data_IF_136072483409
#
_entry.id   IF_136072483409
#
_cell.length_a   1.000
_cell.length_b   1.000
_cell.length_c   1.000
_cell.angle_alpha   90.00
_cell.angle_beta   90.00
_cell.angle_gamma   90.00
#
_symmetry.space_group_name_H-M   'P 1'
#
loop_
_entity.id
_entity.type
_entity.pdbx_description
1 polymer ?
#
# COMPACT_ATOMS: atom_id res chain seq x y z
N UNK A 1 9.63 2.85 -12.69
CA UNK A 1 8.97 4.25 -12.64
C UNK A 1 7.90 4.13 -14.09
N UNK A 2 6.78 4.35 -13.97
CA UNK A 2 5.46 4.47 -15.06
C UNK A 2 4.73 5.72 -14.90
N UNK A 3 5.01 6.28 -16.22
CA UNK A 3 4.32 7.78 -16.68
C UNK A 3 2.43 7.61 -16.53
N UNK A 4 2.01 8.48 -16.62
CA UNK A 4 0.42 8.43 -16.70
C UNK A 4 0.07 8.03 -17.97
N UNK A 5 0.39 8.06 -19.10
CA UNK A 5 -0.02 7.60 -20.27
C UNK A 5 1.02 6.08 -20.52
N UNK A 6 1.40 5.46 -19.79
CA UNK A 6 1.46 3.86 -19.58
C UNK A 6 0.59 3.21 -19.67
N UNK A 7 0.46 1.87 -19.92
CA UNK A 7 -0.12 1.09 -19.86
C UNK A 7 -0.27 0.34 -18.56
N UNK A 8 1.00 0.37 -17.86
CA UNK A 8 0.94 0.05 -16.62
C UNK A 8 0.65 0.99 -15.12
N UNK A 9 0.29 1.65 -15.70
CA UNK A 9 -0.41 2.92 -15.02
C UNK A 9 -1.87 2.50 -14.70
N UNK A 10 -1.95 2.46 -12.92
CA UNK A 10 -2.84 1.83 -12.23
C UNK A 10 -4.16 2.68 -12.78
N UNK A 11 -5.02 1.79 -13.26
CA UNK A 11 -6.47 2.13 -13.91
C UNK A 11 -7.19 2.73 -12.66
N UNK A 12 -7.30 2.34 -11.95
CA UNK A 12 -8.27 2.66 -10.56
C UNK A 12 -7.73 4.16 -9.72
N UNK A 13 -6.23 4.56 -9.77
CA UNK A 13 -6.10 5.39 -9.69
C UNK A 13 -6.51 6.78 -11.06
N UNK A 14 -6.21 6.07 -12.23
CA UNK A 14 -6.67 7.41 -13.46
C UNK A 14 -8.17 7.48 -13.29
N UNK A 15 -8.98 6.45 -12.56
CA UNK A 15 -10.48 6.47 -12.86
C UNK A 15 -11.05 6.94 -11.51
N UNK A 16 -10.52 7.09 -10.67
CA UNK A 16 -11.21 7.81 -9.37
C UNK A 16 -10.07 9.26 -9.18
N UNK A 17 -9.42 9.54 -10.40
CA UNK A 17 -8.75 10.94 -9.78
C UNK A 17 -8.58 11.80 -11.35
N UNK A 18 -9.22 13.16 -11.08
CA UNK A 18 -9.00 13.65 -12.35
C UNK A 18 -7.26 13.67 -12.81
N UNK A 19 -7.57 14.02 -14.30
CA UNK A 19 -6.19 14.23 -14.86
C UNK A 19 -5.34 15.09 -14.59
N UNK A 20 -5.82 16.20 -13.55
CA UNK A 20 -5.11 17.24 -13.52
C UNK A 20 -4.56 17.30 -12.01
N UNK A 21 -4.87 16.08 -11.40
CA UNK A 21 -4.51 15.23 -10.15
C UNK A 21 -4.05 14.41 -9.68
N UNK A 22 -4.08 13.98 -10.97
CA UNK A 22 -2.99 12.64 -11.25
C UNK A 22 -1.85 12.63 -11.05
N UNK A 23 -0.72 11.85 -10.14
CA UNK A 23 0.58 12.11 -10.53
C UNK A 23 0.77 11.94 -11.79
N UNK A 24 1.62 12.63 -12.61
CA UNK A 24 2.43 12.24 -13.78
C UNK A 24 2.83 11.02 -14.38
N UNK A 25 3.64 10.61 -12.90
CA UNK A 25 5.04 10.03 -13.00
C UNK A 25 4.72 8.66 -11.11
N UNK A 26 5.24 7.95 -11.39
CA UNK A 26 5.10 6.85 -10.35
C UNK A 26 6.33 6.11 -10.64
N UNK A 27 6.93 6.13 -8.93
CA UNK A 27 8.37 5.44 -8.79
C UNK A 27 8.26 4.16 -7.90
N UNK A 28 8.42 2.92 -9.01
CA UNK A 28 7.98 1.65 -7.79
C UNK A 28 9.02 1.05 -7.72
N UNK A 29 9.63 0.10 -6.47
CA UNK A 29 10.35 -0.54 -6.17
C UNK A 29 9.49 -2.11 -5.98
N UNK A 30 9.56 -3.70 -6.91
CA UNK A 30 8.66 -4.46 -6.70
C UNK A 30 7.62 -4.63 -7.73
N UNK A 31 7.05 -5.52 -7.28
CA UNK A 31 5.95 -6.11 -8.76
C UNK A 31 4.86 -4.95 -8.92
N UNK A 32 4.92 -4.33 -10.04
CA UNK A 32 4.26 -3.49 -11.00
C UNK A 32 2.08 -3.93 -10.89
N UNK A 33 2.30 -5.30 -10.98
CA UNK A 33 1.56 -5.97 -11.95
C UNK A 33 0.22 -5.95 -10.24
N UNK A 34 0.63 -5.32 -9.37
CA UNK A 34 -0.23 -5.27 -8.19
C UNK A 34 -1.28 -3.99 -8.17
N UNK A 35 -0.82 -3.09 -9.04
CA UNK A 35 -1.55 -1.53 -9.86
C UNK A 35 -2.53 -2.02 -10.81
N UNK A 36 -2.74 -3.07 -11.30
CA UNK A 36 -4.02 -3.48 -11.95
C UNK A 36 -5.06 -4.53 -11.50
N UNK A 37 -4.50 -4.90 -9.67
CA UNK A 37 -5.12 -5.79 -9.49
C UNK A 37 -6.29 -4.96 -8.33
N UNK A 38 -7.40 -5.68 -8.10
CA UNK A 38 -8.34 -5.11 -7.32
C UNK A 38 -7.99 -4.78 -5.87
N UNK A 39 -7.78 -3.64 -5.61
CA UNK A 39 -7.42 -2.82 -3.91
C UNK A 39 -7.93 -2.61 -3.09
N UNK A 40 -8.21 -2.40 -1.78
CA UNK A 40 -8.56 -1.61 -0.38
C UNK A 40 -7.95 -0.55 0.22
N UNK A 41 -7.74 0.63 0.29
CA UNK A 41 -6.96 1.05 1.58
C UNK A 41 -7.42 1.13 2.70
N UNK A 42 -6.60 0.97 3.92
CA UNK A 42 -6.67 0.55 4.84
C UNK A 42 -5.67 2.02 5.57
N UNK A 43 -6.19 2.46 6.49
CA UNK A 43 -5.95 3.50 6.91
C UNK A 43 -6.37 3.59 8.35
N UNK A 44 -5.70 4.91 9.27
CA UNK A 44 -6.41 4.90 10.63
C UNK A 44 -5.38 6.11 11.16
N UNK A 45 -5.62 5.85 12.78
CA UNK A 45 -5.13 6.29 13.63
C UNK A 45 -3.58 6.53 13.84
N UNK A 46 -2.72 7.32 14.12
CA UNK A 46 -1.10 6.67 14.55
C UNK A 46 -0.93 6.53 16.07
N UNK A 47 -2.17 6.88 16.86
CA UNK A 47 -2.21 6.21 18.05
C UNK A 47 -3.26 5.70 18.13
N UNK A 48 -3.70 4.33 18.02
CA UNK A 48 -4.64 3.52 17.90
C UNK A 48 -4.44 2.33 19.28
N UNK A 49 -5.25 2.10 19.94
CA UNK A 49 -5.77 1.37 20.32
C UNK A 49 -6.10 -0.22 20.29
N UNK A 50 -6.11 -0.78 21.04
CA UNK A 50 -5.41 -2.71 20.66
C UNK A 50 -6.80 -2.62 20.44
N UNK A 51 -8.06 -2.38 20.80
CA UNK A 51 -9.35 -2.69 19.89
C UNK A 51 -9.47 -2.26 18.17
N UNK A 52 -8.54 -1.43 18.25
CA UNK A 52 -8.69 -0.73 16.82
C UNK A 52 -7.57 -1.35 16.33
N UNK A 53 -6.83 -2.40 16.83
CA UNK A 53 -5.46 -3.13 16.48
C UNK A 53 -6.13 -5.07 15.88
N UNK A 54 -6.74 -4.71 16.89
CA UNK A 54 -7.47 -6.07 16.26
C UNK A 54 -8.80 -6.22 15.45
N UNK A 55 -9.59 -5.02 14.94
CA UNK A 55 -10.21 -4.69 14.36
C UNK A 55 -10.07 -4.74 12.87
N UNK A 56 -8.67 -3.82 13.03
CA UNK A 56 -8.13 -3.63 11.98
C UNK A 56 -7.22 -5.07 11.22
N UNK A 57 -7.05 -6.30 11.72
CA UNK A 57 -6.33 -7.38 12.20
C UNK A 57 -7.65 -8.52 10.51
N UNK A 58 -9.02 -8.08 11.64
CA UNK A 58 -9.89 -8.63 10.89
C UNK A 58 -10.40 -7.82 9.65
N UNK A 59 -10.18 -6.48 9.36
CA UNK A 59 -10.61 -6.39 8.22
C UNK A 59 -9.60 -6.68 7.02
N UNK A 60 -7.72 -6.99 7.50
CA UNK A 60 -7.34 -7.11 6.94
C UNK A 60 -7.14 -8.62 6.22
N UNK A 61 -7.66 -9.51 7.36
CA UNK A 61 -7.94 -10.80 7.34
C UNK A 61 -9.22 -10.95 5.54
N UNK A 62 -10.11 -10.50 5.64
CA UNK A 62 -11.09 -10.61 4.98
C UNK A 62 -10.97 -9.60 3.66
N UNK A 63 -10.06 -8.98 3.65
CA UNK A 63 -9.36 -7.78 2.38
C UNK A 63 -8.83 -8.93 1.53
N UNK A 64 -8.07 -9.24 2.24
CA UNK A 64 -6.75 -10.51 1.86
C UNK A 64 -7.81 -11.55 0.94
N UNK A 65 -9.37 -12.27 1.04
CA UNK A 65 -9.80 -13.09 0.54
C UNK A 65 -10.33 -12.77 -0.44
N UNK A 66 -11.15 -11.27 -0.38
CA UNK A 66 -11.68 -10.47 -1.42
C UNK A 66 -11.28 -9.35 -2.31
N UNK A 67 -10.18 -9.34 -1.88
CA UNK A 67 -9.31 -7.22 -2.52
C UNK A 67 -8.31 -8.81 -2.03
N UNK A 68 -7.47 -8.41 -3.98
CA UNK A 68 -6.36 -9.02 -3.74
C UNK A 68 -5.06 -8.41 -3.69
N UNK A 69 -5.22 -7.29 -3.45
CA UNK A 69 -4.24 -5.99 -2.68
C UNK A 69 -4.63 -5.67 -1.30
N UNK A 70 -3.75 -4.86 -0.80
CA UNK A 70 -4.60 -4.40 0.96
C UNK A 70 -3.35 -2.99 0.32
N UNK A 71 -3.62 -1.75 0.64
CA UNK A 71 -3.19 -0.46 0.16
C UNK A 71 -3.19 0.52 1.33
N UNK A 72 -1.84 0.83 2.04
CA UNK A 72 -1.32 1.73 3.03
C UNK A 72 -0.63 2.52 3.58
N UNK A 73 -0.42 3.74 4.13
CA UNK A 73 0.64 4.55 4.21
C UNK A 73 1.90 4.19 4.78
N UNK A 74 1.97 3.03 5.61
CA UNK A 74 2.86 2.49 6.66
C UNK A 74 3.51 3.02 7.87
N UNK A 75 2.74 4.78 7.81
CA UNK A 75 2.31 5.20 8.85
C UNK A 75 3.05 4.30 10.48
N UNK A 76 2.95 4.76 11.56
CA UNK A 76 2.65 3.89 12.92
C UNK A 76 1.32 4.26 13.14
N UNK A 77 0.75 3.05 13.72
CA UNK A 77 -0.64 2.75 14.08
C UNK A 77 -0.83 2.06 12.80
N UNK A 78 -2.51 2.35 12.63
CA UNK A 78 -3.30 1.49 12.06
C UNK A 78 -2.61 0.75 10.32
N UNK A 79 -1.94 2.18 9.70
CA UNK A 79 -1.56 1.48 8.41
C UNK A 79 -0.46 0.58 8.61
N UNK A 80 0.45 0.58 9.59
CA UNK A 80 1.43 -0.04 10.09
C UNK A 80 1.40 -2.17 10.29
N UNK A 81 -0.11 -1.56 11.29
CA UNK A 81 -0.56 -2.94 11.64
C UNK A 81 -1.63 -3.48 10.31
N UNK A 82 -2.11 -2.52 9.60
CA UNK A 82 -2.22 -3.49 8.30
C UNK A 82 -1.66 -4.08 6.96
N UNK A 83 -0.28 -3.31 7.09
CA UNK A 83 0.68 -4.12 6.01
C UNK A 83 1.07 -5.59 6.85
N UNK A 84 1.01 -5.44 8.44
CA UNK A 84 1.99 -7.12 8.81
C UNK A 84 1.20 -7.44 9.07
N UNK A 85 -0.50 -7.26 9.14
CA UNK A 85 -1.21 -8.17 9.78
C UNK A 85 -1.88 -9.02 8.20
N UNK A 86 -1.71 -8.20 6.42
CA UNK A 86 -1.43 -8.74 5.62
C UNK A 86 -0.64 -9.77 5.36
N UNK A 87 0.62 -9.23 5.45
CA UNK A 87 1.62 -10.54 5.62
C UNK A 87 1.56 -11.28 5.59
N UNK A 88 1.45 -11.14 7.57
CA UNK A 88 0.81 -12.76 8.42
C UNK A 88 0.23 -13.83 7.84
N UNK A 89 -0.54 -13.39 6.71
CA UNK A 89 -1.61 -14.46 6.29
C UNK A 89 -1.10 -14.87 4.45
N UNK A 90 0.24 -13.68 4.19
CA UNK A 90 0.35 -14.19 3.07
C UNK A 90 -0.08 -13.40 2.02
N UNK A 91 -0.59 -12.52 2.15
CA UNK A 91 -1.83 -11.47 1.72
C UNK A 91 -0.75 -11.20 0.88
N UNK A 92 -0.86 -9.33 -0.16
CA UNK A 92 -0.58 -8.78 -1.32
C UNK A 92 -0.93 -7.11 -1.00
N UNK A 93 0.31 -6.88 -0.54
CA UNK A 93 -0.08 -5.20 0.21
C UNK A 93 1.04 -3.81 -0.56
N UNK A 94 0.52 -2.84 -1.40
CA UNK A 94 0.78 -1.62 -1.48
C UNK A 94 1.34 -0.79 -0.56
N UNK A 95 2.63 -0.05 -0.43
CA UNK A 95 2.83 0.90 0.50
C UNK A 95 2.97 2.13 -0.18
N UNK A 96 2.45 3.32 0.44
CA UNK A 96 2.11 4.61 -0.62
C UNK A 96 3.02 5.05 0.39
N UNK A 97 4.17 6.02 -0.22
CA UNK A 97 5.21 6.32 0.75
C UNK A 97 5.01 7.87 0.85
N UNK A 98 5.36 8.82 1.69
CA UNK A 98 5.26 10.07 2.05
C UNK A 98 6.23 10.63 1.20
N UNK A 99 7.83 10.36 1.39
CA UNK A 99 8.91 10.54 0.83
C UNK A 99 9.27 9.67 -0.14
N UNK A 100 10.77 10.51 -0.58
CA UNK A 100 11.14 9.27 -1.73
C UNK A 100 11.80 8.21 -1.19
N UNK A 101 11.62 7.00 -2.39
CA UNK A 101 12.07 5.70 -2.13
C UNK A 101 13.24 5.72 -1.51
N UNK A 102 14.21 6.32 -2.18
CA UNK A 102 15.70 6.33 -2.17
C UNK A 102 15.87 6.55 -0.27
N UNK A 103 15.40 7.78 0.10
CA UNK A 103 15.20 8.13 1.54
C UNK A 103 14.54 7.28 2.69
N UNK A 104 13.66 6.61 1.92
CA UNK A 104 12.64 5.81 2.87
C UNK A 104 13.72 4.29 3.35
N UNK A 105 14.30 3.95 2.49
CA UNK A 105 15.18 2.48 2.80
C UNK A 105 16.18 2.49 4.10
N UNK A 106 16.29 3.49 4.79
CA UNK A 106 17.26 3.87 6.04
C UNK A 106 16.76 3.54 7.31
N UNK A 107 15.51 3.62 7.32
CA UNK A 107 14.92 3.24 8.80
C UNK A 107 14.03 1.66 9.14
N UNK A 108 13.84 1.34 8.09
CA UNK A 108 12.93 0.08 8.30
C UNK A 108 13.79 -1.03 7.15
N UNK A 109 14.43 -1.38 7.35
CA UNK A 109 15.19 -2.54 6.30
C UNK A 109 14.32 -3.81 6.47
N UNK A 110 14.26 -4.30 7.87
CA UNK A 110 13.47 -5.53 8.03
C UNK A 110 12.13 -6.08 7.68
N UNK A 111 11.17 -4.96 7.32
CA UNK A 111 9.92 -5.03 7.70
C UNK A 111 9.81 -4.48 5.57
N UNK A 112 10.14 -3.51 5.43
CA UNK A 112 9.95 -3.06 3.96
C UNK A 112 10.78 -4.58 3.25
N UNK A 113 11.57 -5.13 3.34
CA UNK A 113 12.06 -6.20 2.78
C UNK A 113 11.63 -7.51 2.17
N UNK A 114 10.61 -7.92 3.61
CA UNK A 114 9.14 -8.57 3.48
C UNK A 114 7.93 -8.25 2.48
N UNK A 115 7.99 -6.98 2.78
CA UNK A 115 6.84 -6.44 1.99
C UNK A 115 6.93 -5.49 0.43
N UNK A 116 8.21 -5.96 -0.15
CA UNK A 116 8.71 -5.14 -1.11
C UNK A 116 7.90 -5.52 -2.39
N UNK A 117 6.97 -4.40 -2.60
CA UNK A 117 6.01 -4.11 -3.81
C UNK A 117 5.43 -2.85 -3.70
N UNK A 118 6.13 -2.18 -3.27
CA UNK A 118 5.64 -0.58 -2.83
C UNK A 118 5.80 0.48 -4.23
N UNK A 119 4.91 1.45 -4.08
CA UNK A 119 4.51 2.40 -5.28
C UNK A 119 4.08 3.67 -4.31
N UNK A 120 5.09 4.88 -4.96
CA UNK A 120 4.87 5.98 -5.07
C UNK A 120 5.03 6.90 -6.19
#
# INVERSE_FOLDING_TARGET
MITFNSPDYSKILKNNMKVSLSPPLLYIKGDKQMLQERSIAVVGSRDASEISYEFTDNVCLNATKEFKVVVSGFAKGVDQRALESTLKVKGRSIIVLPQGIMTFDTGIKNIILKLLKVMC
#
